data_IF_155576786426
#
_entry.id   IF_155576786426
#
_cell.length_a   1.000
_cell.length_b   1.000
_cell.length_c   1.000
_cell.angle_alpha   90.00
_cell.angle_beta   90.00
_cell.angle_gamma   90.00
#
_symmetry.space_group_name_H-M   'P 1'
#
loop_
_entity.id
_entity.type
_entity.pdbx_description
1 polymer ?
#
# COMPACT_ATOMS: atom_id res chain seq x y z
N UNK A 1 -5.40 0.54 -2.25
CA UNK A 1 -5.75 0.61 -3.43
C UNK A 1 -4.94 0.38 -4.34
N UNK A 2 -3.47 0.24 -4.35
CA UNK A 2 -3.08 -0.28 -5.50
C UNK A 2 -2.82 -1.32 -5.93
N UNK A 3 -3.70 -2.64 -4.81
CA UNK A 3 -3.61 -3.75 -5.44
C UNK A 3 -5.09 -3.45 -6.25
N UNK A 4 -5.95 -2.90 -5.98
CA UNK A 4 -7.32 -2.97 -7.16
C UNK A 4 -7.07 -2.05 -8.13
N UNK A 5 -5.84 -1.33 -8.19
CA UNK A 5 -5.88 -0.44 -9.45
C UNK A 5 -4.70 -1.55 -10.65
N UNK A 6 -4.12 -2.37 -9.90
CA UNK A 6 -3.33 -3.59 -10.81
C UNK A 6 -4.46 -4.73 -11.19
N UNK A 7 -5.55 -5.07 -9.91
CA UNK A 7 -6.52 -5.70 -10.87
C UNK A 7 -7.34 -5.19 -11.78
N UNK A 8 -7.79 -4.09 -11.79
CA UNK A 8 -8.52 -3.09 -13.00
C UNK A 8 -7.91 -3.43 -13.91
N UNK A 9 -5.85 -2.97 -13.89
CA UNK A 9 -5.07 -3.09 -15.39
C UNK A 9 -4.92 -4.36 -15.68
N UNK A 10 -5.12 -5.41 -15.06
CA UNK A 10 -5.12 -7.09 -15.39
C UNK A 10 -6.48 -7.41 -16.51
N UNK A 11 -7.92 -6.96 -15.73
CA UNK A 11 -8.82 -7.49 -16.21
C UNK A 11 -9.48 -6.10 -17.49
N UNK A 12 -8.94 -5.33 -17.07
CA UNK A 12 -9.65 -3.96 -18.73
C UNK A 12 -8.05 -3.89 -18.94
N UNK A 13 -7.03 -4.21 -19.96
CA UNK A 13 -5.87 -3.74 -20.00
C UNK A 13 -5.78 -2.98 -21.22
N UNK A 14 -6.74 -2.85 -21.87
CA UNK A 14 -7.16 -1.42 -23.04
C UNK A 14 -7.55 -0.25 -22.62
N UNK A 15 -7.87 -0.26 -21.07
CA UNK A 15 -8.32 0.80 -19.91
C UNK A 15 -7.59 1.47 -19.73
N UNK A 16 -6.95 0.87 -18.95
CA UNK A 16 -5.74 1.16 -18.16
C UNK A 16 -4.45 2.09 -18.78
N UNK A 17 -3.60 3.27 -18.50
CA UNK A 17 -2.66 3.54 -19.31
C UNK A 17 -1.50 3.40 -18.23
N UNK A 18 -0.82 3.95 -17.88
CA UNK A 18 0.46 3.87 -17.10
C UNK A 18 -0.11 4.10 -15.74
N UNK A 19 0.54 3.20 -14.49
CA UNK A 19 0.56 2.87 -13.52
C UNK A 19 1.39 3.44 -12.17
N UNK A 20 0.81 4.56 -11.42
CA UNK A 20 1.85 4.75 -10.37
C UNK A 20 1.54 4.19 -9.13
N UNK A 21 2.06 3.26 -8.88
CA UNK A 21 1.91 2.45 -7.35
C UNK A 21 2.66 2.55 -6.30
N UNK A 22 2.03 3.14 -5.24
CA UNK A 22 2.99 3.47 -4.11
C UNK A 22 3.17 2.41 -3.20
N UNK A 23 3.83 1.96 -2.32
CA UNK A 23 3.53 0.41 -1.62
C UNK A 23 2.76 -0.74 -1.79
N UNK A 24 2.23 -1.26 -2.89
CA UNK A 24 1.05 -2.11 -3.30
C UNK A 24 1.41 -3.38 -2.50
N UNK A 25 0.42 -3.76 -1.86
CA UNK A 25 -0.41 -4.78 -1.53
C UNK A 25 -0.45 -5.80 -2.89
N UNK A 26 -0.22 -6.97 -2.47
CA UNK A 26 -0.56 -8.48 -3.39
C UNK A 26 0.05 -8.50 -4.71
N UNK A 27 1.13 -7.75 -4.85
CA UNK A 27 2.07 -7.49 -5.74
C UNK A 27 3.34 -9.01 -5.67
N UNK A 28 3.43 -9.05 -4.40
CA UNK A 28 4.27 -9.86 -3.62
C UNK A 28 4.13 -10.81 -2.74
N UNK A 29 5.30 -11.27 -2.29
CA UNK A 29 4.71 -11.98 -1.31
C UNK A 29 6.26 -11.27 -0.56
N UNK A 30 6.35 -11.21 1.49
CA UNK A 30 6.49 -11.31 2.07
C UNK A 30 8.57 -12.06 2.22
N UNK A 31 9.50 -11.98 1.96
CA UNK A 31 10.70 -13.05 1.94
C UNK A 31 11.31 -12.82 3.55
N UNK A 32 11.33 -11.67 3.81
CA UNK A 32 12.23 -11.65 5.21
C UNK A 32 11.45 -10.81 6.43
N UNK A 33 10.32 -10.46 5.86
CA UNK A 33 9.27 -10.05 7.19
C UNK A 33 8.53 -11.11 7.26
N UNK A 34 7.84 -10.63 8.87
CA UNK A 34 6.72 -11.34 9.09
C UNK A 34 5.81 -11.37 8.46
N UNK A 35 5.01 -12.43 8.03
CA UNK A 35 3.47 -12.39 7.91
C UNK A 35 2.57 -12.67 8.94
N UNK A 36 1.63 -12.21 9.26
CA UNK A 36 1.39 -11.17 8.88
C UNK A 36 2.12 -10.08 9.26
N UNK A 37 2.58 -9.07 8.35
CA UNK A 37 3.09 -7.82 8.75
C UNK A 37 2.44 -6.99 10.21
N UNK A 38 3.59 -6.10 10.67
CA UNK A 38 2.99 -5.11 11.29
C UNK A 38 1.80 -4.31 11.65
N UNK A 39 1.87 -3.90 10.22
CA UNK A 39 0.94 -2.72 9.22
C UNK A 39 -0.39 -3.60 9.52
N UNK A 40 -0.52 -4.98 8.78
CA UNK A 40 -1.78 -5.69 9.00
C UNK A 40 -2.35 -6.28 10.54
N UNK A 41 -1.24 -6.31 11.37
CA UNK A 41 -1.30 -6.75 12.97
C UNK A 41 -1.89 -5.34 13.36
N UNK A 42 -1.55 -4.06 13.44
CA UNK A 42 -2.04 -3.39 13.92
C UNK A 42 -3.62 -2.72 13.50
N UNK A 43 -3.76 -2.88 11.85
CA UNK A 43 -4.95 -2.56 11.09
C UNK A 43 -6.05 -3.33 11.71
N UNK A 44 -5.24 -4.56 12.25
CA UNK A 44 -6.80 -5.91 12.51
C UNK A 44 -6.96 -5.47 13.91
N UNK A 45 -6.00 -4.97 14.81
CA UNK A 45 -6.00 -4.39 16.36
C UNK A 45 -7.24 -3.37 16.39
N UNK A 46 -6.80 -2.07 15.57
CA UNK A 46 -7.95 -1.11 14.92
C UNK A 46 -8.88 -1.54 14.93
N UNK A 47 -8.80 -2.34 14.08
CA UNK A 47 -10.89 -2.93 13.26
C UNK A 47 -11.44 -3.87 14.45
N UNK A 48 -10.83 -4.77 14.79
CA UNK A 48 -11.42 -5.24 16.79
C UNK A 48 -12.10 -3.97 17.38
N UNK A 49 -11.09 -3.34 17.69
CA UNK A 49 -10.98 -2.27 18.91
C UNK A 49 -10.66 -0.68 18.86
N UNK A 50 -11.80 0.02 17.97
CA UNK A 50 -11.56 0.93 17.27
C UNK A 50 -11.48 2.09 18.69
N UNK A 51 -10.13 2.17 18.58
CA UNK A 51 -10.00 3.20 19.70
C UNK A 51 -9.17 4.18 18.95
N UNK A 52 -8.91 5.28 19.28
CA UNK A 52 -8.06 6.82 19.20
C UNK A 52 -6.50 6.30 19.24
N UNK A 53 -6.34 5.42 20.38
CA UNK A 53 -4.77 4.83 20.52
C UNK A 53 -4.17 3.97 19.86
N UNK A 54 -5.86 2.88 19.31
CA UNK A 54 -5.37 2.12 18.35
C UNK A 54 -5.18 2.33 16.68
N UNK A 55 -5.71 3.71 16.69
CA UNK A 55 -5.92 4.40 15.65
C UNK A 55 -4.25 4.65 15.41
N UNK A 56 -3.64 5.37 16.28
CA UNK A 56 -2.50 6.46 16.43
C UNK A 56 -1.41 5.26 16.20
N UNK A 57 -1.48 4.48 16.96
CA UNK A 57 0.16 3.00 17.12
C UNK A 57 -0.06 2.76 15.25
N UNK A 58 -1.30 2.49 14.55
CA UNK A 58 -1.14 2.26 13.35
C UNK A 58 -0.68 3.03 12.45
N UNK A 59 -1.14 4.11 12.54
CA UNK A 59 -0.66 5.62 11.51
C UNK A 59 1.16 5.94 12.21
N UNK A 60 1.48 5.23 13.46
CA UNK A 60 2.96 5.77 13.88
C UNK A 60 3.13 4.89 12.54
N UNK A 61 2.61 3.55 12.26
CA UNK A 61 3.95 2.44 11.67
C UNK A 61 3.93 2.85 10.15
N UNK A 62 3.10 3.81 9.78
CA UNK A 62 3.18 3.96 8.00
C UNK A 62 3.94 5.15 7.84
N UNK A 63 4.82 6.01 8.23
CA UNK A 63 5.68 6.79 8.36
C UNK A 63 7.28 6.52 8.99
N UNK A 64 8.23 6.74 8.45
CA UNK A 64 9.54 6.98 9.08
C UNK A 64 9.84 7.91 10.66
N UNK A 65 9.42 9.37 9.90
CA UNK A 65 9.11 10.66 10.45
C UNK A 65 7.70 10.86 11.68
N UNK A 66 8.20 10.48 12.59
CA UNK A 66 7.42 10.42 13.49
C UNK A 66 6.49 11.98 14.10
N UNK A 67 7.23 12.84 13.63
CA UNK A 67 6.55 14.19 13.56
C UNK A 67 5.69 14.45 12.70
N UNK A 68 5.36 13.91 11.54
CA UNK A 68 4.13 13.78 10.70
C UNK A 68 2.45 13.54 11.28
N UNK A 69 3.11 12.77 12.52
CA UNK A 69 1.98 11.72 13.11
C UNK A 69 2.01 13.02 14.53
N UNK A 70 0.70 14.31 14.04
CA UNK A 70 0.12 15.27 15.08
C UNK A 70 -0.67 14.67 15.56
N UNK A 71 -1.41 15.11 16.64
CA UNK A 71 -2.51 14.68 17.54
C UNK A 71 -3.96 15.51 16.40
N UNK A 72 -3.63 16.71 15.62
CA UNK A 72 -4.47 17.39 14.56
C UNK A 72 -4.89 15.88 13.58
N UNK A 73 -3.71 15.57 13.39
CA UNK A 73 -3.98 14.34 12.03
C UNK A 73 -4.36 13.09 12.92
N UNK A 74 -4.10 12.79 13.45
CA UNK A 74 -5.23 11.62 14.52
C UNK A 74 -6.40 11.51 14.77
N UNK A 75 -6.85 12.96 15.43
CA UNK A 75 -8.44 13.36 15.32
C UNK A 75 -8.99 13.19 14.34
N UNK A 76 -8.32 14.08 13.34
CA UNK A 76 -8.73 13.57 11.32
C UNK A 76 -9.40 12.72 11.11
N UNK A 77 -8.59 11.59 11.07
CA UNK A 77 -8.13 10.02 10.57
C UNK A 77 -9.15 9.23 11.52
N UNK A 78 -9.21 9.71 12.88
CA UNK A 78 -9.99 8.44 14.28
C UNK A 78 -11.72 9.37 13.56
N UNK A 79 -12.17 10.42 13.24
CA UNK A 79 -13.36 11.26 13.17
C UNK A 79 -13.54 10.22 12.03
N UNK A 80 -12.69 9.61 10.68
CA UNK A 80 -13.07 9.54 9.52
C UNK A 80 -13.61 7.68 9.94
N UNK A 81 -12.04 7.12 10.56
CA UNK A 81 -12.17 5.63 10.27
C UNK A 81 -13.15 5.04 11.08
N UNK A 82 -13.35 5.84 12.67
CA UNK A 82 -14.06 5.02 13.46
C UNK A 82 -15.82 5.20 12.80
N UNK A 83 -16.45 5.85 11.94
CA UNK A 83 -17.54 5.73 11.79
C UNK A 83 -18.05 4.44 11.00
N UNK A 84 -19.65 3.87 11.74
CA UNK A 84 -19.84 2.66 11.45
C UNK A 84 -19.89 1.70 10.08
N UNK A 85 -19.66 2.64 9.33
CA UNK A 85 -19.95 2.48 7.78
C UNK A 85 -17.65 2.00 7.12
N UNK A 86 -16.97 3.26 7.31
CA UNK A 86 -15.91 2.73 7.56
C UNK A 86 -14.93 1.56 8.09
N UNK A 87 -15.58 1.41 9.86
CA UNK A 87 -15.62 -0.07 9.87
C UNK A 87 -15.86 -1.06 9.27
N UNK A 88 -17.43 -1.16 8.77
CA UNK A 88 -17.86 -2.31 8.43
C UNK A 88 -16.95 -2.64 6.83
N UNK A 89 -16.71 -1.55 6.29
CA UNK A 89 -15.90 -1.77 5.18
C UNK A 89 -14.58 -2.24 5.39
N UNK A 90 -13.62 -1.68 6.31
CA UNK A 90 -12.18 -2.38 6.86
C UNK A 90 -12.46 -3.59 7.11
N UNK A 91 -13.19 -4.37 7.86
CA UNK A 91 -13.82 -5.29 8.12
C UNK A 91 -13.93 -6.05 7.45
N UNK A 92 -15.26 -5.98 6.65
CA UNK A 92 -15.34 -6.73 4.83
C UNK A 92 -13.75 -6.53 3.98
N UNK A 93 -13.25 -6.08 4.20
CA UNK A 93 -11.85 -6.14 2.97
C UNK A 93 -10.84 -7.30 4.30
N UNK A 94 -10.74 -7.20 5.38
CA UNK A 94 -10.32 -7.98 6.10
C UNK A 94 -10.26 -9.30 6.15
N UNK A 95 -11.84 -9.45 6.09
CA UNK A 95 -12.47 -10.90 5.66
C UNK A 95 -12.27 -11.50 4.41
N UNK A 96 -12.05 -10.91 3.33
CA UNK A 96 -11.62 -11.02 1.92
C UNK A 96 -9.78 -11.60 1.91
N UNK A 97 -9.31 -11.14 3.48
CA UNK A 97 -7.84 -12.30 3.05
C UNK A 97 -8.05 -13.26 3.78
N UNK A 98 -9.17 -13.82 4.61
CA UNK A 98 -8.84 -14.83 4.64
C UNK A 98 -10.19 -16.05 3.89
N UNK A 99 -10.90 -15.28 2.74
CA UNK A 99 -11.89 -16.45 2.20
C UNK A 99 -11.45 -16.78 0.96
N UNK A 100 -12.62 -17.28 0.37
CA UNK A 100 -11.93 -18.45 -0.96
C UNK A 100 -11.43 -17.28 -1.96
N UNK A 101 -12.01 -15.89 -1.92
CA UNK A 101 -11.21 -15.11 -2.95
C UNK A 101 -9.71 -14.58 -2.69
N UNK A 102 -9.13 -15.15 -1.66
CA UNK A 102 -7.58 -14.61 -1.21
C UNK A 102 -6.75 -14.95 -2.23
N UNK A 103 -6.66 -15.86 -2.81
CA UNK A 103 -6.02 -16.44 -4.04
C UNK A 103 -6.05 -15.22 -5.29
N UNK A 104 -7.42 -14.86 -5.42
CA UNK A 104 -7.57 -13.43 -6.48
C UNK A 104 -6.53 -11.91 -5.82
N UNK A 105 -6.73 -12.31 -4.98
CA UNK A 105 -5.75 -10.74 -3.82
C UNK A 105 -3.92 -11.66 -4.42
N UNK A 106 -3.80 -12.57 -4.70
CA UNK A 106 -2.32 -12.89 -5.12
C UNK A 106 -1.84 -12.52 -6.32
N UNK A 107 -1.84 -11.22 -6.58
CA UNK A 107 -1.52 -10.80 -7.82
C UNK A 107 -0.21 -11.07 -8.74
N UNK A 108 0.70 -11.22 -7.56
CA UNK A 108 2.11 -11.07 -7.61
C UNK A 108 2.35 -12.66 -8.71
N UNK A 109 1.11 -13.42 -8.59
CA UNK A 109 1.27 -14.60 -9.67
C UNK A 109 0.40 -14.37 -10.83
N UNK A 110 0.24 -13.41 -11.17
CA UNK A 110 0.20 -12.99 -12.78
C UNK A 110 0.32 -11.74 -13.16
N UNK A 111 0.92 -10.74 -12.58
CA UNK A 111 1.82 -9.63 -12.73
C UNK A 111 2.25 -9.20 -13.85
N UNK A 112 3.09 -10.57 -14.57
CA UNK A 112 3.70 -10.67 -15.84
C UNK A 112 2.80 -10.87 -16.90
N UNK A 113 1.52 -10.33 -16.75
CA UNK A 113 0.70 -10.36 -18.00
C UNK A 113 0.55 -8.25 -18.16
N UNK A 114 0.77 -8.16 -17.12
CA UNK A 114 0.72 -6.18 -16.97
C UNK A 114 1.38 -5.88 -18.33
N UNK A 115 0.80 -4.74 -19.18
CA UNK A 115 1.55 -4.48 -20.40
C UNK A 115 1.47 -2.97 -20.29
N UNK A 116 1.06 -2.34 -19.47
CA UNK A 116 1.20 -0.88 -18.81
C UNK A 116 2.23 -0.53 -18.60
N UNK A 117 2.98 0.43 -18.69
CA UNK A 117 4.22 1.01 -17.74
C UNK A 117 3.91 1.44 -16.22
N UNK A 118 4.92 0.49 -15.64
CA UNK A 118 4.64 0.67 -14.43
C UNK A 118 5.94 1.56 -13.47
N UNK A 119 5.39 2.28 -12.52
CA UNK A 119 5.98 3.18 -11.79
C UNK A 119 5.72 2.67 -10.14
N UNK A 120 6.51 1.74 -9.82
CA UNK A 120 6.85 1.31 -8.20
C UNK A 120 7.42 2.37 -7.67
N UNK A 121 6.64 2.86 -6.64
CA UNK A 121 7.67 3.91 -5.28
C UNK A 121 7.43 3.13 -4.24
N UNK A 122 8.54 3.04 -3.31
CA UNK A 122 8.93 2.57 -2.00
C UNK A 122 9.32 3.28 -1.10
N UNK A 123 8.60 3.36 0.47
CA UNK A 123 9.95 3.71 1.57
C UNK A 123 10.37 2.24 1.70
N UNK A 124 11.48 2.57 2.03
CA UNK A 124 12.88 1.44 2.80
C UNK A 124 12.13 0.60 4.28
N UNK A 125 11.85 1.95 4.78
CA UNK A 125 10.87 1.58 6.00
C UNK A 125 9.79 0.94 6.18
N UNK A 126 9.27 0.59 5.12
CA UNK A 126 7.74 0.51 4.89
C UNK A 126 7.52 -0.71 5.63
N UNK A 127 7.12 -0.57 6.94
CA UNK A 127 6.37 -1.65 7.50
C UNK A 127 4.71 -2.30 7.46
N UNK A 128 4.21 -1.89 6.39
CA UNK A 128 3.34 -2.18 6.06
C UNK A 128 3.09 -3.30 4.94
N UNK A 129 4.01 -3.13 3.84
CA UNK A 129 4.51 -3.68 2.71
C UNK A 129 5.34 -3.42 2.33
N UNK A 130 6.48 -4.48 3.22
CA UNK A 130 8.04 -4.61 3.48
C UNK A 130 8.82 -4.33 2.23
N UNK A 131 9.72 -3.49 1.98
CA UNK A 131 10.30 -3.56 0.48
C UNK A 131 10.89 -4.65 -0.10
N UNK A 132 11.52 -5.48 0.58
CA UNK A 132 11.50 -6.51 -0.04
C UNK A 132 10.72 -7.88 -1.03
N UNK A 133 9.24 -7.48 -0.52
CA UNK A 133 8.39 -7.79 -1.77
C UNK A 133 8.08 -7.19 -3.05
N UNK A 134 8.75 -5.85 -2.87
CA UNK A 134 9.07 -5.21 -4.19
C UNK A 134 9.74 -5.71 -5.59
N UNK A 135 10.99 -6.28 -4.91
CA UNK A 135 12.07 -7.48 -5.86
C UNK A 135 11.02 -8.01 -6.56
N UNK A 136 10.16 -8.97 -5.95
CA UNK A 136 9.48 -9.89 -7.05
C UNK A 136 8.43 -9.52 -8.12
N UNK A 137 7.65 -8.07 -7.72
CA UNK A 137 7.09 -7.25 -8.57
C UNK A 137 8.35 -6.79 -9.85
N UNK A 138 8.94 -6.35 -9.25
CA UNK A 138 10.47 -5.50 -10.17
C UNK A 138 10.51 -6.50 -11.19
N UNK A 139 10.72 -7.91 -10.42
CA UNK A 139 10.90 -9.55 -11.60
C UNK A 139 10.16 -9.91 -12.74
N UNK A 140 9.08 -9.26 -12.21
CA UNK A 140 7.63 -10.16 -12.84
C UNK A 140 7.33 -9.41 -14.07
N UNK A 141 6.79 -8.09 -14.16
CA UNK A 141 6.48 -6.64 -14.65
C UNK A 141 7.50 -6.94 -15.10
N UNK A 142 6.74 -6.77 -16.79
CA UNK A 142 7.54 -6.52 -18.21
C UNK A 142 8.44 -4.88 -17.94
N UNK A 143 7.43 -4.16 -17.71
CA UNK A 143 8.05 -2.48 -18.19
C UNK A 143 7.72 -2.09 -17.06
N UNK A 144 8.60 -2.27 -15.90
CA UNK A 144 8.21 -1.73 -14.73
C UNK A 144 9.76 -0.67 -14.24
N UNK A 145 9.66 0.32 -13.04
CA UNK A 145 10.49 0.82 -12.42
C UNK A 145 10.64 1.10 -11.58
N UNK A 146 11.48 0.67 -10.24
CA UNK A 146 10.83 0.80 -8.97
C UNK A 146 11.70 1.79 -8.88
N UNK A 147 11.30 2.73 -7.63
CA UNK A 147 12.53 3.96 -7.12
C UNK A 147 11.83 3.46 -5.25
N UNK A 148 13.05 3.53 -4.56
CA UNK A 148 12.76 3.53 -3.58
C UNK A 148 13.61 4.60 -2.33
N UNK A 149 12.59 4.86 -1.64
CA UNK A 149 13.09 5.94 -1.07
C UNK A 149 13.42 6.04 0.34
N UNK A 150 14.71 6.12 0.92
CA UNK A 150 15.12 6.36 2.09
C UNK A 150 14.79 6.99 3.19
N UNK A 151 14.91 6.60 4.36
CA UNK A 151 14.21 7.08 5.74
C UNK A 151 12.43 7.53 5.00
N UNK A 152 12.24 6.85 4.59
CA UNK A 152 10.32 6.85 4.52
C UNK A 152 9.94 5.68 4.84
N UNK A 153 8.58 5.50 5.34
CA UNK A 153 7.64 4.50 5.37
C UNK A 153 6.71 4.49 4.55
N UNK A 154 5.64 3.73 4.87
CA UNK A 154 4.41 3.63 3.45
C UNK A 154 3.90 4.54 3.29
N UNK A 155 3.61 5.49 3.63
CA UNK A 155 3.16 6.91 3.22
C UNK A 155 4.48 7.95 2.37
N UNK A 156 5.06 7.13 1.42
CA UNK A 156 6.06 8.24 0.28
C UNK A 156 5.47 9.44 0.01
N UNK A 157 4.28 9.67 -0.61
CA UNK A 157 3.80 10.59 -0.73
C UNK A 157 3.38 12.23 0.19
N UNK A 158 3.40 11.43 1.43
CA UNK A 158 3.80 12.69 2.43
C UNK A 158 5.16 13.02 2.61
N UNK A 159 5.92 12.30 3.09
CA UNK A 159 7.24 11.69 3.90
C UNK A 159 7.96 12.46 2.47
N UNK A 160 7.78 12.45 1.19
CA UNK A 160 8.73 12.99 0.10
C UNK A 160 8.05 13.52 -0.65
N UNK A 161 7.41 14.48 -0.35
CA UNK A 161 6.43 14.87 -1.47
C UNK A 161 6.96 15.60 -2.79
N UNK A 162 7.79 16.57 -2.82
CA UNK A 162 8.63 17.24 -3.63
C UNK A 162 8.89 15.99 -4.84
N UNK A 163 9.71 15.05 -4.31
CA UNK A 163 10.19 14.06 -5.41
C UNK A 163 9.48 13.20 -5.15
N UNK A 164 8.41 12.63 -4.72
CA UNK A 164 7.46 11.77 -5.32
C UNK A 164 6.32 12.10 -6.32
N UNK A 165 6.13 13.74 -6.31
CA UNK A 165 5.36 14.17 -7.11
C UNK A 165 6.23 14.47 -8.47
N UNK A 166 6.99 15.15 -8.34
CA UNK A 166 8.70 14.87 -9.37
C UNK A 166 8.54 13.70 -10.29
N UNK A 167 8.61 12.43 -9.64
CA UNK A 167 8.57 11.44 -10.17
C UNK A 167 7.07 10.91 -11.08
N UNK A 168 6.32 11.00 -10.01
CA UNK A 168 5.20 10.50 -10.82
C UNK A 168 4.84 11.58 -11.94
N UNK A 169 4.84 13.04 -11.95
CA UNK A 169 4.65 13.76 -13.12
C UNK A 169 5.49 13.25 -14.03
N UNK A 170 6.56 13.49 -14.09
CA UNK A 170 7.65 12.63 -15.24
C UNK A 170 7.25 11.56 -15.82
N UNK A 171 6.97 10.50 -15.11
CA UNK A 171 6.35 9.45 -15.09
C UNK A 171 5.45 9.51 -16.52
N UNK A 172 3.85 9.98 -15.84
CA UNK A 172 2.97 10.21 -16.75
C UNK A 172 2.96 11.13 -17.64
N UNK A 173 3.74 11.70 -17.20
CA UNK A 173 3.94 13.23 -19.05
C UNK A 173 4.64 12.36 -20.21
N UNK A 174 6.01 11.45 -19.58
CA UNK A 174 6.39 10.66 -20.72
C UNK A 174 6.11 9.96 -21.36
#
# INVERSE_FOLDING_TARGET
>A
GGGTAVRFALDNPKRAGRLVLMGPGGLSVNLFAPDPTEGVKLLGRFTAEPTRESLERFLRIMVYDQKLITTELVDERFAIASTPESLAATRAMGKSFAGPDFELGMMWREVYKLRQPVLLIWGREDRVNPLDGALVALKQIPRVQLHVFGQCGHWAQLEKFDEFNKLTIDFLGG
#
